data_IF_057153756532
#
_entry.id   IF_057153756532
#
_cell.length_a   1.000
_cell.length_b   1.000
_cell.length_c   1.000
_cell.angle_alpha   90.00
_cell.angle_beta   90.00
_cell.angle_gamma   90.00
#
_symmetry.space_group_name_H-M   'P 1'
#
loop_
_entity.id
_entity.type
_entity.pdbx_description
1 polymer ?
#
# COMPACT_ATOMS: atom_id res chain seq x y z
N UNK A 1 -29.00 56.28 22.93
CA UNK A 1 -30.12 56.14 22.05
C UNK A 1 -30.10 54.52 21.55
N UNK A 2 -31.64 54.05 22.37
CA UNK A 2 -31.60 52.90 22.30
C UNK A 2 -32.15 52.11 21.35
N UNK A 3 -31.65 50.71 20.46
CA UNK A 3 -32.94 50.24 19.54
C UNK A 3 -32.92 48.80 19.98
N UNK A 4 -33.72 48.39 21.19
CA UNK A 4 -33.81 47.10 21.09
C UNK A 4 -35.22 46.50 19.71
N UNK A 5 -35.16 44.79 19.45
CA UNK A 5 -36.36 44.40 19.18
C UNK A 5 -35.74 43.10 19.12
N UNK A 6 -36.46 42.47 20.32
CA UNK A 6 -37.77 41.70 20.08
C UNK A 6 -38.26 40.72 19.26
N UNK A 7 -37.76 39.04 20.01
CA UNK A 7 -38.61 37.84 20.16
C UNK A 7 -39.00 37.75 18.72
N UNK A 8 -38.89 36.15 18.58
CA UNK A 8 -39.46 35.17 17.81
C UNK A 8 -39.51 33.73 17.96
N UNK A 9 -39.73 32.96 18.87
CA UNK A 9 -39.76 31.79 19.21
C UNK A 9 -41.31 31.51 18.04
N UNK A 10 -40.66 30.17 18.04
CA UNK A 10 -41.53 29.14 16.77
C UNK A 10 -41.13 27.53 17.18
N UNK A 11 -41.67 27.38 18.26
CA UNK A 11 -41.80 25.74 18.56
C UNK A 11 -42.89 25.07 17.30
N UNK A 12 -41.97 24.13 17.07
CA UNK A 12 -43.15 23.01 15.76
C UNK A 12 -42.93 21.73 16.18
N UNK A 13 -42.89 21.30 17.28
CA UNK A 13 -43.30 19.43 17.58
C UNK A 13 -43.86 19.37 16.78
N UNK A 14 -43.42 18.02 15.51
CA UNK A 14 -44.43 16.84 15.49
C UNK A 14 -43.66 15.37 15.44
N UNK A 15 -44.23 14.93 15.82
CA UNK A 15 -43.84 13.34 16.36
C UNK A 15 -43.56 12.25 15.25
N UNK A 16 -42.60 11.54 14.93
CA UNK A 16 -43.14 10.55 14.00
C UNK A 16 -41.78 9.20 14.32
N UNK A 17 -42.78 8.28 14.73
CA UNK A 17 -41.82 7.10 15.39
C UNK A 17 -42.35 6.17 14.38
N UNK A 18 -41.31 5.67 13.50
CA UNK A 18 -41.09 4.86 12.59
C UNK A 18 -39.81 3.71 12.85
N UNK A 19 -40.24 2.56 13.38
CA UNK A 19 -39.68 1.41 13.79
C UNK A 19 -39.62 0.48 12.19
N UNK A 20 -38.99 0.53 11.44
CA UNK A 20 -38.78 -0.28 10.50
C UNK A 20 -37.62 -1.04 11.15
N UNK A 21 -38.39 -2.29 11.65
CA UNK A 21 -37.57 -3.96 11.86
C UNK A 21 -37.36 -4.41 10.41
N UNK A 22 -36.31 -4.60 10.11
CA UNK A 22 -36.09 -5.50 9.28
C UNK A 22 -35.70 -6.29 9.04
N UNK A 23 -36.15 -7.75 9.15
CA UNK A 23 -36.25 -9.07 9.29
C UNK A 23 -35.67 -9.79 8.24
N UNK A 24 -34.25 -10.46 8.20
CA UNK A 24 -33.56 -11.09 7.65
C UNK A 24 -34.85 -12.66 7.49
N UNK A 25 -34.45 -12.92 6.60
CA UNK A 25 -35.10 -14.65 6.14
C UNK A 25 -34.40 -15.97 6.64
N UNK A 26 -35.15 -17.21 6.87
CA UNK A 26 -34.03 -18.29 7.74
C UNK A 26 -33.84 -18.68 6.46
N UNK A 27 -32.16 -19.51 6.89
CA UNK A 27 -31.22 -20.14 6.13
C UNK A 27 -32.14 -21.76 6.67
N UNK A 28 -31.96 -22.30 5.70
CA UNK A 28 -32.53 -24.20 6.02
C UNK A 28 -31.30 -24.87 6.51
N UNK A 29 -31.83 -25.78 7.33
CA UNK A 29 -30.67 -26.63 7.45
C UNK A 29 -29.84 -27.25 6.54
N UNK A 30 -28.53 -27.70 7.16
CA UNK A 30 -27.99 -29.01 6.21
C UNK A 30 -28.10 -30.10 6.14
N UNK A 31 -28.42 -30.83 5.32
CA UNK A 31 -28.91 -32.50 5.26
C UNK A 31 -27.80 -33.17 5.21
N UNK A 32 -27.45 -34.27 5.83
CA UNK A 32 -26.42 -35.21 5.35
C UNK A 32 -26.54 -36.30 4.07
N UNK A 33 -25.06 -35.90 3.56
CA UNK A 33 -25.06 -36.84 2.29
C UNK A 33 -24.44 -38.40 2.78
N UNK A 34 -25.00 -39.10 3.12
CA UNK A 34 -23.98 -40.61 3.33
C UNK A 34 -23.39 -41.33 2.37
N UNK A 35 -22.40 -41.74 3.31
CA UNK A 35 -21.13 -42.54 2.58
C UNK A 35 -22.35 -43.69 2.31
N UNK A 36 -21.86 -44.20 1.07
CA UNK A 36 -22.72 -45.87 0.70
C UNK A 36 -21.61 -46.16 -0.41
N UNK A 37 -21.28 -47.58 -0.08
CA UNK A 37 -19.93 -48.31 -0.75
C UNK A 37 -20.12 -48.94 -1.79
N UNK A 38 -18.66 -49.31 -2.45
CA UNK A 38 -18.64 -50.08 -3.53
C UNK A 38 -19.46 -51.39 -4.26
N UNK A 39 -19.70 -51.83 -5.26
CA UNK A 39 -19.11 -52.93 -5.63
C UNK A 39 -17.69 -53.05 -6.57
N UNK A 40 -17.18 -54.05 -6.71
CA UNK A 40 -15.94 -54.48 -8.16
C UNK A 40 -16.63 -54.72 -9.16
N UNK A 41 -16.14 -54.82 -10.11
CA UNK A 41 -15.87 -54.82 -11.59
C UNK A 41 -14.75 -55.36 -12.01
N UNK A 42 -14.07 -56.50 -12.20
CA UNK A 42 -12.66 -57.22 -12.79
C UNK A 42 -12.98 -57.22 -14.49
N UNK A 43 -11.76 -56.69 -14.77
CA UNK A 43 -10.60 -56.97 -16.12
C UNK A 43 -11.34 -56.56 -17.82
N UNK A 44 -10.51 -55.83 -18.30
CA UNK A 44 -9.77 -56.80 -19.52
C UNK A 44 -9.35 -55.58 -20.38
N UNK A 45 -8.09 -55.13 -21.01
CA UNK A 45 -8.12 -54.51 -22.45
C UNK A 45 -7.11 -53.91 -22.56
N UNK A 46 -5.72 -54.31 -22.29
CA UNK A 46 -4.23 -53.68 -23.51
C UNK A 46 -4.11 -52.51 -23.56
N UNK A 47 -2.70 -52.41 -23.65
CA UNK A 47 -1.92 -51.14 -23.56
C UNK A 47 -1.90 -50.12 -24.59
N UNK A 48 -1.88 -48.98 -24.90
CA UNK A 48 -2.08 -47.76 -25.56
C UNK A 48 -0.56 -47.54 -25.29
N UNK A 49 0.49 -47.46 -25.86
CA UNK A 49 1.72 -46.44 -25.76
C UNK A 49 1.61 -45.18 -26.82
N UNK A 50 1.35 -44.04 -25.96
CA UNK A 50 1.47 -42.93 -26.68
C UNK A 50 2.62 -42.10 -25.64
N UNK A 51 3.83 -42.28 -26.61
CA UNK A 51 4.93 -41.09 -25.75
C UNK A 51 4.62 -39.96 -26.19
N UNK A 52 4.25 -38.74 -24.99
CA UNK A 52 4.08 -37.61 -25.08
C UNK A 52 5.73 -36.78 -24.46
N UNK A 53 6.64 -36.31 -25.27
CA UNK A 53 7.63 -35.64 -24.49
C UNK A 53 7.24 -34.39 -23.73
N UNK A 54 8.09 -33.92 -22.66
CA UNK A 54 7.92 -32.75 -21.95
C UNK A 54 8.55 -32.16 -22.85
N UNK A 55 7.51 -30.71 -23.17
CA UNK A 55 8.19 -29.23 -23.88
C UNK A 55 8.85 -28.43 -22.45
N UNK A 56 9.91 -29.02 -22.31
CA UNK A 56 10.83 -27.84 -21.91
C UNK A 56 10.48 -26.50 -22.14
N UNK A 57 9.42 -25.75 -21.00
CA UNK A 57 9.22 -24.06 -21.56
C UNK A 57 11.01 -23.67 -20.84
N UNK A 58 11.55 -23.39 -22.41
CA UNK A 58 12.40 -22.65 -22.02
C UNK A 58 12.24 -21.34 -21.59
N UNK A 59 12.42 -20.47 -20.58
CA UNK A 59 12.47 -19.30 -19.97
C UNK A 59 13.12 -18.87 -20.40
N UNK A 60 12.30 -17.50 -21.82
CA UNK A 60 13.52 -16.71 -22.12
C UNK A 60 13.90 -15.49 -20.59
N UNK A 61 15.13 -15.72 -20.28
CA UNK A 61 15.19 -14.39 -19.67
C UNK A 61 15.88 -13.63 -20.67
N UNK A 62 14.89 -12.30 -20.58
CA UNK A 62 15.20 -11.01 -21.20
C UNK A 62 16.36 -10.89 -20.57
N UNK A 63 17.57 -10.96 -20.82
CA UNK A 63 18.96 -10.01 -20.35
C UNK A 63 18.92 -8.48 -21.06
N UNK A 64 18.02 -7.98 -19.42
CA UNK A 64 18.19 -6.53 -19.42
C UNK A 64 19.63 -5.77 -19.32
N UNK A 65 20.52 -4.93 -20.09
CA UNK A 65 21.77 -4.37 -19.88
C UNK A 65 22.07 -4.44 -18.64
N UNK A 66 23.06 -4.98 -17.96
CA UNK A 66 23.51 -5.58 -16.84
C UNK A 66 23.41 -3.92 -16.28
N UNK A 67 22.83 -3.49 -15.38
CA UNK A 67 22.90 -1.97 -15.02
C UNK A 67 24.37 -1.95 -14.07
N UNK A 68 24.74 -0.78 -13.92
CA UNK A 68 25.69 -0.20 -13.18
C UNK A 68 25.31 0.09 -11.83
N UNK A 69 26.16 -0.66 -10.90
CA UNK A 69 25.95 -0.20 -9.49
C UNK A 69 26.21 1.26 -9.09
N UNK A 70 25.73 1.41 -7.77
CA UNK A 70 25.76 3.12 -7.70
C UNK A 70 24.50 3.78 -7.50
N UNK A 71 24.43 4.57 -6.36
CA UNK A 71 23.13 5.54 -6.68
C UNK A 71 22.79 6.16 -7.49
N UNK A 72 21.48 5.91 -8.17
CA UNK A 72 21.11 6.67 -9.20
C UNK A 72 19.15 6.66 -9.56
N UNK A 73 18.64 7.59 -9.16
CA UNK A 73 17.26 8.20 -8.91
C UNK A 73 16.58 8.37 -10.25
N UNK A 74 17.73 8.40 -11.47
CA UNK A 74 17.00 8.70 -13.26
C UNK A 74 16.98 7.53 -13.76
N UNK A 75 17.48 6.38 -13.06
CA UNK A 75 17.76 5.26 -13.20
C UNK A 75 16.13 4.58 -14.53
N UNK A 76 15.98 4.42 -15.54
CA UNK A 76 15.12 3.38 -16.59
C UNK A 76 13.83 2.62 -15.86
N UNK A 77 14.69 2.04 -14.77
CA UNK A 77 13.78 1.57 -13.71
C UNK A 77 12.89 1.82 -12.51
N UNK A 78 13.72 3.48 -11.80
CA UNK A 78 12.83 4.15 -11.40
C UNK A 78 11.50 4.96 -12.21
N UNK A 79 12.32 5.27 -13.49
CA UNK A 79 11.19 5.79 -14.29
C UNK A 79 9.78 5.21 -14.51
N UNK A 80 10.23 3.33 -14.81
CA UNK A 80 9.45 2.64 -15.24
C UNK A 80 7.92 2.34 -14.55
N UNK A 81 8.60 2.03 -12.89
CA UNK A 81 8.06 2.20 -11.71
C UNK A 81 7.44 3.25 -11.66
N UNK A 82 7.68 4.52 -11.57
CA UNK A 82 6.71 5.66 -11.76
C UNK A 82 5.43 5.55 -12.70
N UNK A 83 5.95 5.42 -13.98
CA UNK A 83 5.17 5.50 -14.84
C UNK A 83 4.35 4.10 -14.69
N UNK A 84 4.44 3.36 -13.67
CA UNK A 84 3.35 2.17 -13.72
C UNK A 84 2.42 2.49 -12.39
N UNK A 85 2.53 3.66 -11.98
CA UNK A 85 1.65 3.79 -10.71
C UNK A 85 0.47 4.33 -11.24
N UNK A 86 -1.05 4.18 -10.82
CA UNK A 86 -1.92 4.31 -10.80
C UNK A 86 -1.73 6.20 -10.38
N UNK A 87 -2.91 7.19 -11.06
CA UNK A 87 -3.00 8.46 -10.75
C UNK A 87 -3.42 8.57 -9.09
N UNK A 88 -3.31 9.15 -8.24
CA UNK A 88 -4.06 9.73 -7.15
C UNK A 88 -5.19 10.36 -7.61
N UNK A 89 -6.57 9.53 -7.09
CA UNK A 89 -8.11 10.75 -6.97
C UNK A 89 -7.80 11.76 -6.03
N UNK A 90 -8.06 12.68 -6.23
CA UNK A 90 -8.30 13.61 -5.35
C UNK A 90 -9.70 13.42 -5.09
N UNK A 91 -10.01 14.53 -4.20
CA UNK A 91 -11.33 14.61 -3.33
C UNK A 91 -12.40 14.99 -4.27
N UNK A 92 -11.87 15.97 -5.39
CA UNK A 92 -12.77 16.31 -6.14
C UNK A 92 -13.13 15.14 -7.51
N UNK A 93 -12.74 14.20 -7.66
CA UNK A 93 -12.53 13.00 -8.57
C UNK A 93 -11.84 13.19 -9.96
N UNK A 94 -10.68 14.26 -9.89
CA UNK A 94 -9.33 14.77 -10.45
C UNK A 94 -8.43 14.02 -10.33
N UNK A 95 -7.67 13.49 -11.45
CA UNK A 95 -6.65 12.47 -11.09
C UNK A 95 -5.69 13.71 -11.05
N UNK A 96 -4.61 13.47 -9.77
CA UNK A 96 -3.12 14.37 -9.80
C UNK A 96 -2.14 13.01 -10.73
N UNK A 97 -1.23 13.37 -11.29
CA UNK A 97 -0.34 12.86 -11.92
C UNK A 97 0.71 12.91 -10.59
N UNK A 98 2.04 11.54 -10.89
CA UNK A 98 3.18 11.40 -10.39
C UNK A 98 4.09 11.97 -10.91
N UNK A 99 4.97 13.55 -10.09
CA UNK A 99 6.32 13.56 -10.76
C UNK A 99 7.30 12.63 -11.33
N UNK A 100 7.85 12.84 -12.75
CA UNK A 100 8.71 12.07 -13.24
C UNK A 100 9.58 12.02 -12.55
N UNK A 101 9.97 12.58 -11.79
CA UNK A 101 11.47 12.34 -10.90
C UNK A 101 11.31 11.79 -9.23
N UNK A 102 11.97 11.10 -8.79
CA UNK A 102 11.94 11.04 -7.20
C UNK A 102 12.40 12.20 -6.40
N UNK A 103 11.70 12.21 -5.18
CA UNK A 103 11.95 13.74 -4.49
C UNK A 103 13.64 13.14 -3.94
N UNK A 104 13.35 11.91 -3.24
CA UNK A 104 14.38 11.66 -2.32
C UNK A 104 14.58 9.58 -2.42
N UNK A 105 15.80 9.01 -2.03
CA UNK A 105 15.49 7.58 -2.08
C UNK A 105 17.28 7.18 -2.19
N UNK A 106 17.47 5.88 -2.20
CA UNK A 106 18.74 5.77 -2.21
C UNK A 106 18.32 4.33 -3.47
N UNK A 107 17.69 4.14 -4.37
CA UNK A 107 18.21 3.14 -5.35
C UNK A 107 19.45 3.09 -5.95
N UNK A 108 19.55 1.33 -5.66
CA UNK A 108 21.46 1.24 -6.45
C UNK A 108 20.87 0.05 -6.72
N UNK A 109 20.80 -0.87 -8.17
CA UNK A 109 20.57 -1.60 -9.07
C UNK A 109 21.45 -2.65 -8.61
N UNK A 110 22.18 -2.30 -7.40
CA UNK A 110 23.42 -3.60 -6.98
C UNK A 110 22.62 -3.93 -5.15
N UNK A 111 22.34 -3.08 -4.93
CA UNK A 111 21.61 -3.49 -3.06
C UNK A 111 20.54 -4.19 -3.14
N UNK A 112 20.48 -5.09 -1.95
CA UNK A 112 19.50 -6.09 -1.98
C UNK A 112 18.47 -5.17 -1.25
N UNK A 113 18.43 -4.21 -1.05
CA UNK A 113 16.69 -2.97 -1.03
C UNK A 113 17.26 -1.94 -1.24
N UNK A 114 16.51 -1.31 -2.07
CA UNK A 114 16.75 0.13 -2.23
C UNK A 114 14.95 0.79 -2.70
N UNK A 115 14.70 2.04 -2.35
CA UNK A 115 13.69 2.92 -2.72
C UNK A 115 14.01 3.83 -3.21
N UNK A 116 12.74 4.55 -3.80
CA UNK A 116 12.28 5.59 -4.53
C UNK A 116 11.24 6.21 -4.00
N UNK A 117 11.36 7.52 -3.28
CA UNK A 117 10.09 8.20 -2.89
C UNK A 117 9.68 9.45 -3.84
N UNK A 118 8.34 9.03 -4.33
CA UNK A 118 8.05 10.07 -5.47
C UNK A 118 6.70 10.62 -4.56
N UNK A 119 6.15 12.10 -5.34
CA UNK A 119 5.24 12.67 -4.90
C UNK A 119 4.54 13.27 -6.27
N UNK A 120 3.21 13.69 -5.99
CA UNK A 120 2.44 14.37 -7.26
C UNK A 120 3.48 15.19 -7.33
N UNK A 121 2.67 16.07 -8.88
CA UNK A 121 3.58 17.09 -9.46
C UNK A 121 3.23 18.47 -8.63
N UNK A 122 3.84 19.13 -8.64
CA UNK A 122 3.34 20.89 -8.04
C UNK A 122 3.42 20.18 -6.60
N UNK A 123 3.67 19.36 -5.75
CA UNK A 123 3.23 18.66 -4.44
C UNK A 123 4.27 19.09 -3.36
N UNK A 124 3.86 19.26 -2.32
CA UNK A 124 4.56 19.57 -0.75
C UNK A 124 4.77 18.66 0.16
N UNK A 125 5.32 18.73 0.97
CA UNK A 125 5.05 17.28 2.08
C UNK A 125 3.42 16.93 2.40
N UNK A 126 2.47 17.99 2.70
CA UNK A 126 1.43 17.36 3.08
C UNK A 126 0.45 16.88 1.82
N UNK A 127 1.27 17.04 0.45
CA UNK A 127 0.46 16.31 -0.57
C UNK A 127 0.66 14.83 -0.73
N UNK A 128 0.05 14.00 -1.56
CA UNK A 128 0.46 12.49 -1.70
C UNK A 128 1.77 12.07 -2.51
N UNK A 129 2.56 11.10 -0.98
CA UNK A 129 3.53 10.46 -1.62
C UNK A 129 3.90 9.15 -1.39
N UNK A 130 4.30 8.64 -2.42
CA UNK A 130 4.17 6.90 -2.43
C UNK A 130 5.84 6.38 -2.64
N UNK A 131 6.20 5.47 -1.39
CA UNK A 131 7.07 4.66 -1.42
C UNK A 131 7.51 3.85 -2.84
N UNK A 132 8.33 3.73 -3.14
CA UNK A 132 8.48 2.82 -4.33
C UNK A 132 9.92 1.94 -3.89
N UNK A 133 9.98 0.19 -3.99
CA UNK A 133 10.74 -0.36 -3.20
C UNK A 133 11.13 -1.01 -4.91
N UNK A 134 12.63 -1.52 -4.20
CA UNK A 134 13.23 -2.48 -5.75
C UNK A 134 14.45 -3.13 -4.83
N UNK A 135 14.19 -4.58 -5.63
CA UNK A 135 15.54 -5.62 -5.25
C UNK A 135 16.89 -5.75 -6.02
N UNK A 136 17.57 -5.19 -6.12
CA UNK A 136 18.62 -5.75 -7.41
C UNK A 136 18.26 -4.98 -8.52
N UNK A 137 17.65 -3.78 -8.29
CA UNK A 137 17.55 -2.60 -9.95
C UNK A 137 16.02 -3.35 -10.46
N UNK A 138 15.09 -4.47 -9.61
CA UNK A 138 13.81 -4.56 -10.26
C UNK A 138 12.68 -4.18 -8.98
N UNK A 139 11.59 -3.55 -9.86
CA UNK A 139 10.76 -3.28 -9.17
C UNK A 139 9.69 -4.45 -7.99
N UNK A 140 9.64 -3.66 -7.01
CA UNK A 140 8.72 -5.30 -6.08
C UNK A 140 7.70 -4.47 -5.74
N UNK A 141 7.39 -2.91 -5.79
CA UNK A 141 6.19 -2.72 -5.80
C UNK A 141 5.75 -1.39 -4.59
N UNK A 142 4.55 -1.26 -3.89
CA UNK A 142 4.82 -0.21 -3.17
C UNK A 142 5.54 -0.54 -1.89
N UNK A 143 5.93 0.32 -0.97
CA UNK A 143 6.02 0.36 0.54
C UNK A 143 4.54 0.06 1.40
N UNK A 144 3.78 1.20 0.90
CA UNK A 144 2.14 0.81 1.44
C UNK A 144 1.16 0.43 0.59
N UNK A 145 0.20 0.40 0.87
CA UNK A 145 -0.68 0.44 -0.35
C UNK A 145 -1.36 1.51 -0.44
N UNK A 146 -1.62 2.47 0.11
CA UNK A 146 -2.01 3.85 -0.13
C UNK A 146 -0.94 4.66 -0.10
N UNK A 147 -0.90 5.75 -0.84
CA UNK A 147 0.05 7.26 -0.75
C UNK A 147 -0.49 7.56 0.67
N UNK A 148 0.84 8.43 1.41
CA UNK A 148 1.01 8.97 2.37
C UNK A 148 1.44 10.55 2.45
N UNK A 149 1.24 10.73 3.57
CA UNK A 149 1.55 12.69 3.53
C UNK A 149 2.70 12.40 4.64
N UNK A 150 3.60 13.67 4.60
CA UNK A 150 4.51 13.72 5.42
C UNK A 150 5.85 12.59 5.49
N UNK A 151 5.93 11.91 4.81
CA UNK A 151 7.10 10.94 4.71
C UNK A 151 8.70 11.11 4.38
N UNK A 152 9.45 10.46 4.79
CA UNK A 152 10.91 11.28 4.71
C UNK A 152 11.65 9.67 4.33
N UNK A 153 12.50 9.77 3.81
CA UNK A 153 13.99 8.36 3.93
C UNK A 153 14.67 9.02 4.82
N UNK A 154 14.96 7.61 5.90
CA UNK A 154 15.89 7.56 7.23
C UNK A 154 16.97 7.04 6.48
N UNK A 155 18.50 8.11 5.63
CA UNK A 155 19.39 6.84 5.81
C UNK A 155 20.07 6.58 7.01
N UNK A 156 20.13 7.09 8.02
CA UNK A 156 20.77 6.50 9.01
C UNK A 156 20.47 5.30 9.86
N UNK A 157 19.42 4.89 9.63
CA UNK A 157 18.30 3.53 9.84
C UNK A 157 18.03 2.57 8.53
N UNK A 158 18.82 2.69 7.52
CA UNK A 158 18.89 2.29 6.41
C UNK A 158 19.90 1.63 6.08
N UNK A 159 20.28 0.52 5.70
CA UNK A 159 21.21 -0.85 5.27
C UNK A 159 21.29 -1.05 3.83
N UNK A 160 22.17 -2.55 3.65
CA UNK A 160 21.76 -2.94 2.08
C UNK A 160 20.38 -3.64 1.81
N UNK A 161 20.36 -3.96 3.17
CA UNK A 161 18.56 -5.06 2.86
C UNK A 161 17.13 -4.41 3.45
N UNK A 162 17.72 -3.30 4.33
CA UNK A 162 16.59 -2.24 4.86
C UNK A 162 16.57 -1.44 4.27
N UNK A 163 15.38 -0.53 4.13
CA UNK A 163 15.34 0.93 4.00
C UNK A 163 14.13 1.50 5.27
N UNK A 164 14.83 2.62 5.93
CA UNK A 164 14.14 2.88 6.80
C UNK A 164 13.57 4.45 6.11
N UNK A 165 11.85 4.45 6.54
CA UNK A 165 11.42 5.74 6.40
C UNK A 165 10.85 6.27 7.56
N UNK A 166 10.89 7.71 7.98
CA UNK A 166 10.08 8.28 8.32
C UNK A 166 8.76 8.88 8.32
N UNK A 167 7.66 8.76 9.25
CA UNK A 167 6.52 9.65 9.15
C UNK A 167 6.64 10.59 10.08
N UNK A 168 5.74 11.74 9.88
CA UNK A 168 5.85 12.78 10.56
C UNK A 168 4.56 13.21 10.54
N UNK A 169 4.04 12.83 11.45
CA UNK A 169 2.58 13.31 11.96
C UNK A 169 2.47 14.84 12.55
N UNK A 170 2.14 16.09 11.95
CA UNK A 170 2.06 17.42 12.33
C UNK A 170 1.38 17.35 13.46
N UNK A 171 1.40 18.72 14.23
CA UNK A 171 1.20 18.80 15.65
C UNK A 171 -0.09 20.44 15.39
N UNK A 172 0.49 21.40 15.69
CA UNK A 172 -0.57 22.35 15.86
C UNK A 172 -0.69 23.00 14.62
N UNK A 173 0.57 22.92 13.56
CA UNK A 173 0.44 23.13 12.45
C UNK A 173 1.52 21.82 11.87
N UNK A 174 1.37 22.34 10.28
CA UNK A 174 2.40 21.44 9.06
C UNK A 174 4.00 21.63 9.50
N UNK A 175 4.22 22.66 9.92
CA UNK A 175 6.02 23.14 10.25
C UNK A 175 6.27 23.18 11.26
N UNK A 176 5.18 23.01 12.87
CA UNK A 176 5.33 23.45 13.91
C UNK A 176 6.21 22.23 14.22
N UNK A 177 7.56 22.64 15.56
CA UNK A 177 8.21 21.14 16.10
C UNK A 177 7.56 20.53 17.16
N UNK A 178 5.79 21.12 17.28
CA UNK A 178 5.10 19.85 18.63
C UNK A 178 4.60 18.46 17.59
N UNK A 179 4.97 18.37 16.65
CA UNK A 179 4.60 17.06 15.54
C UNK A 179 5.42 15.88 15.95
N UNK A 180 5.31 15.00 15.61
CA UNK A 180 6.10 13.51 16.39
C UNK A 180 6.69 12.89 14.95
N UNK A 181 7.87 11.90 15.26
CA UNK A 181 7.94 11.32 13.93
C UNK A 181 7.96 9.81 14.69
N UNK A 182 7.71 8.84 13.87
CA UNK A 182 7.78 7.54 13.26
C UNK A 182 8.21 6.59 12.58
N UNK A 183 8.77 5.73 12.97
CA UNK A 183 10.40 4.84 12.42
C UNK A 183 9.92 3.57 11.29
N UNK A 184 9.33 3.61 10.40
CA UNK A 184 9.36 2.32 9.77
C UNK A 184 10.20 2.07 9.11
N UNK A 185 10.56 0.34 8.64
CA UNK A 185 11.36 -0.34 7.82
C UNK A 185 11.08 -1.21 7.15
N UNK A 186 11.67 -1.13 5.85
CA UNK A 186 10.86 -2.33 4.89
C UNK A 186 12.66 -3.12 5.30
N UNK A 187 12.30 -4.70 5.25
CA UNK A 187 13.74 -5.33 5.40
C UNK A 187 13.44 -6.73 4.43
N UNK A 188 14.43 -6.83 3.33
CA UNK A 188 14.22 -7.76 2.59
C UNK A 188 14.55 -8.85 3.28
N UNK A 189 13.78 -10.27 2.97
CA UNK A 189 13.79 -11.62 3.79
C UNK A 189 14.44 -12.54 3.41
N UNK A 190 15.10 -12.05 2.13
CA UNK A 190 15.58 -13.38 1.16
C UNK A 190 14.37 -13.55 -0.04
N UNK A 191 13.12 -13.32 0.21
CA UNK A 191 11.75 -13.78 -0.71
C UNK A 191 11.07 -12.65 -0.93
N UNK A 192 10.82 -11.92 0.50
CA UNK A 192 9.84 -10.75 -0.06
C UNK A 192 10.06 -9.38 1.48
N UNK A 193 9.35 -8.35 1.14
CA UNK A 193 9.87 -7.36 2.03
C UNK A 193 8.87 -7.74 2.79
N UNK A 194 9.58 -7.49 4.77
CA UNK A 194 8.77 -7.64 5.52
C UNK A 194 8.63 -6.09 6.22
N UNK A 195 7.30 -5.18 6.83
CA UNK A 195 7.35 -4.16 7.02
C UNK A 195 7.75 -4.24 8.08
N UNK A 196 8.34 -3.80 8.69
CA UNK A 196 8.86 -3.54 10.99
C UNK A 196 8.19 -2.41 11.32
N UNK A 197 7.16 -2.53 11.93
CA UNK A 197 6.71 -1.03 12.52
C UNK A 197 5.74 -0.71 11.63
N UNK A 198 4.20 0.36 12.42
CA UNK A 198 3.18 0.43 11.91
C UNK A 198 3.32 1.86 11.37
N UNK A 199 2.97 2.31 10.36
CA UNK A 199 2.94 3.82 9.72
C UNK A 199 1.67 3.80 10.94
N UNK A 200 1.82 5.54 11.07
CA UNK A 200 0.96 6.08 11.56
C UNK A 200 -0.57 6.26 10.72
N UNK A 201 -1.44 6.25 11.67
CA UNK A 201 -2.79 6.75 10.91
C UNK A 201 -2.88 8.14 10.74
N UNK A 202 -3.05 8.78 9.46
CA UNK A 202 -2.84 10.32 9.07
C UNK A 202 -4.14 10.81 9.77
N UNK A 203 -5.12 10.28 10.08
CA UNK A 203 -5.86 10.63 11.16
C UNK A 203 -6.15 10.96 12.50
N UNK A 204 -5.05 10.05 13.23
CA UNK A 204 -4.99 10.12 14.47
C UNK A 204 -4.01 11.26 15.34
N UNK A 205 -4.57 12.34 15.98
CA UNK A 205 -4.09 13.24 16.32
C UNK A 205 -3.55 13.43 17.55
N UNK A 206 -2.04 13.11 17.50
CA UNK A 206 -1.02 13.28 19.13
C UNK A 206 -1.04 12.41 19.59
N UNK A 207 -2.04 11.50 19.77
CA UNK A 207 -2.07 10.39 20.43
C UNK A 207 -1.45 8.84 19.90
N UNK A 208 -0.37 8.44 20.96
CA UNK A 208 0.63 7.12 20.56
C UNK A 208 -0.08 6.47 20.25
N UNK A 209 -0.07 5.79 19.15
CA UNK A 209 -0.88 4.69 18.29
C UNK A 209 -0.39 3.42 18.61
N UNK A 210 -1.27 2.58 18.92
CA UNK A 210 -0.32 0.86 19.57
C UNK A 210 0.08 0.69 18.37
N UNK A 211 1.25 0.06 18.35
CA UNK A 211 2.62 -0.76 17.22
C UNK A 211 3.03 0.55 16.85
N UNK A 212 3.05 1.16 16.80
CA UNK A 212 3.72 2.79 16.10
C UNK A 212 4.79 2.77 16.84
N UNK A 213 6.23 2.58 16.49
CA UNK A 213 7.44 3.18 17.03
C UNK A 213 8.08 4.32 16.58
N UNK A 214 7.47 5.09 17.69
CA UNK A 214 8.30 6.88 17.60
C UNK A 214 9.56 6.47 16.72
N UNK A 215 10.45 7.31 16.43
CA UNK A 215 12.04 7.90 16.47
C UNK A 215 11.85 8.99 17.25
#
# INVERSE_FOLDING_TARGET
MFRQLIFGTAALALTGLLTACQSDPPVPPSAPVALSSIPPATLSGAPATLSGAPTTAAAVSATSPAAKCGHNLSAPAVRNAIAAQPPVQNDSGAPWNWAGTPVEGNFDPCRTLSAALIIIESGTASSPMQILLFHQGSYLGTGTLKWRSFIGMDPTRTTDDTVAVKYHLPGTCDACSDGADYCVQYHWTGSKVDMIGTPPDESSTGTEIPGSTRC
#
